data_IF_324448639935
#
_entry.id   IF_324448639935
#
_cell.length_a   1.000
_cell.length_b   1.000
_cell.length_c   1.000
_cell.angle_alpha   90.00
_cell.angle_beta   90.00
_cell.angle_gamma   90.00
#
_symmetry.space_group_name_H-M   'P 1'
#
loop_
_entity.id
_entity.type
_entity.pdbx_description
1 polymer ?
#
# COMPACT_ATOMS: atom_id res chain seq x y z
N UNK A 1 4.49 -9.11 4.75
CA UNK A 1 4.17 -7.88 3.89
C UNK A 1 3.56 -8.60 3.06
N UNK A 2 2.49 -8.18 2.19
CA UNK A 2 1.67 -8.53 0.93
C UNK A 2 0.11 -8.25 1.07
N UNK A 3 -0.37 -8.65 -0.30
CA UNK A 3 -1.85 -8.34 -0.13
C UNK A 3 -2.89 -8.93 1.27
N UNK A 4 -3.60 -8.10 1.99
CA UNK A 4 -4.66 -8.57 3.30
C UNK A 4 -6.07 -8.60 2.43
N UNK A 5 -6.06 -7.83 1.58
CA UNK A 5 -7.42 -7.90 0.73
C UNK A 5 -8.86 -7.19 1.65
N UNK A 6 -8.64 -6.36 2.35
CA UNK A 6 -9.19 -5.59 3.52
C UNK A 6 -8.23 -4.11 3.27
N UNK A 7 -9.19 -2.92 3.19
CA UNK A 7 -8.83 -1.91 2.99
C UNK A 7 -8.55 -1.83 4.33
N UNK A 8 -7.14 -0.93 4.34
CA UNK A 8 -6.66 -0.66 5.24
C UNK A 8 -7.23 0.78 6.15
N UNK A 9 -7.82 1.31 5.10
CA UNK A 9 -8.39 3.13 6.20
C UNK A 9 -9.88 2.44 6.04
N UNK A 10 -10.60 0.98 6.15
CA UNK A 10 -12.09 0.99 6.55
C UNK A 10 -11.75 1.05 8.22
N UNK A 11 -12.93 1.86 8.91
CA UNK A 11 -12.76 1.52 10.32
C UNK A 11 -12.64 0.67 11.12
N UNK A 12 -12.74 -0.65 10.43
CA UNK A 12 -13.15 -1.68 11.51
C UNK A 12 -11.75 -2.50 11.29
N UNK A 13 -10.60 -2.27 10.29
CA UNK A 13 -9.33 -2.48 10.11
C UNK A 13 -8.32 -1.40 10.59
N UNK A 14 -8.73 -0.21 10.89
CA UNK A 14 -8.15 0.78 11.73
C UNK A 14 -8.42 0.72 13.06
N UNK A 15 -9.47 0.12 13.61
CA UNK A 15 -9.76 -0.42 15.21
C UNK A 15 -9.21 -1.01 15.72
N UNK A 16 -9.23 -2.62 15.02
CA UNK A 16 -8.55 -4.14 14.66
C UNK A 16 -6.96 -3.59 14.69
N UNK A 17 -6.07 -2.31 13.90
CA UNK A 17 -4.68 -2.40 13.92
C UNK A 17 -4.75 -1.87 15.38
N UNK A 18 -5.27 -0.86 15.75
CA UNK A 18 -4.80 0.14 16.96
C UNK A 18 -5.24 -1.01 17.86
N UNK A 19 -5.74 -1.99 18.41
CA UNK A 19 -5.88 -2.86 19.39
C UNK A 19 -3.91 -3.09 19.33
N UNK A 20 -3.32 -3.28 18.37
CA UNK A 20 -1.94 -4.09 18.06
C UNK A 20 -0.60 -3.32 18.45
N UNK A 21 -0.44 -2.56 19.30
CA UNK A 21 0.42 -1.29 19.68
C UNK A 21 1.81 -1.63 19.35
N UNK A 22 1.98 -2.81 19.43
CA UNK A 22 3.73 -3.17 18.94
C UNK A 22 3.87 -3.53 17.77
N UNK A 23 2.51 -3.54 16.49
CA UNK A 23 2.86 -3.63 14.93
C UNK A 23 2.34 -2.45 14.40
N UNK A 24 3.26 -2.02 13.39
CA UNK A 24 3.12 -0.88 12.92
C UNK A 24 3.23 -1.14 11.72
N UNK A 25 1.96 -0.22 11.14
CA UNK A 25 1.85 0.13 9.31
C UNK A 25 2.58 0.80 9.28
N UNK A 26 3.62 0.35 8.27
CA UNK A 26 4.92 1.27 7.82
C UNK A 26 4.59 2.36 6.77
N UNK A 27 3.19 2.38 5.95
CA UNK A 27 2.91 3.38 5.43
C UNK A 27 2.70 4.55 5.73
N UNK A 28 1.60 4.15 7.22
CA UNK A 28 0.92 5.00 7.55
C UNK A 28 1.80 5.55 8.81
N UNK A 29 3.11 4.57 9.16
CA UNK A 29 3.85 5.36 10.26
C UNK A 29 5.25 6.34 9.09
N UNK A 30 5.44 6.17 8.01
CA UNK A 30 6.60 6.94 7.42
C UNK A 30 5.51 8.21 6.43
N UNK A 31 4.56 8.43 5.96
CA UNK A 31 3.81 8.99 5.37
C UNK A 31 3.15 9.31 6.06
N UNK A 32 2.24 9.26 7.21
CA UNK A 32 1.03 9.46 7.58
C UNK A 32 -0.41 9.06 7.60
N UNK A 33 -1.47 9.30 8.25
CA UNK A 33 -2.83 8.88 7.82
C UNK A 33 -3.96 9.51 6.32
N UNK A 34 -3.19 11.16 6.23
CA UNK A 34 -3.69 11.49 5.10
C UNK A 34 -3.15 11.01 3.91
N UNK A 35 -1.73 10.21 3.62
CA UNK A 35 -1.74 9.60 2.79
C UNK A 35 -1.79 8.31 2.59
N UNK A 36 -3.25 7.87 1.43
CA UNK A 36 -3.72 6.61 1.69
C UNK A 36 -2.86 5.55 0.99
N UNK A 37 -2.05 5.95 0.45
CA UNK A 37 -1.10 4.84 -0.23
C UNK A 37 -1.59 3.78 -1.43
N UNK A 38 -3.42 4.59 -1.98
CA UNK A 38 -3.45 3.28 -2.80
C UNK A 38 -2.69 2.39 -3.47
N UNK A 39 -2.72 1.12 -3.36
CA UNK A 39 -2.51 0.06 -4.00
C UNK A 39 -2.86 -0.87 -4.66
N UNK A 40 -4.46 -0.16 -5.14
CA UNK A 40 -5.65 -1.00 -5.73
C UNK A 40 -6.38 0.78 -6.18
N UNK A 41 -5.80 0.77 -7.31
CA UNK A 41 -6.87 2.10 -7.97
C UNK A 41 -7.24 2.07 -9.35
N UNK A 42 -8.62 1.95 -9.24
CA UNK A 42 -9.24 2.03 -10.50
C UNK A 42 -9.20 2.96 -11.54
N UNK A 43 -9.14 4.57 -10.72
CA UNK A 43 -8.82 5.63 -11.49
C UNK A 43 -7.86 5.59 -11.96
N UNK A 44 -6.71 4.87 -11.92
CA UNK A 44 -5.14 4.68 -11.84
C UNK A 44 -4.97 4.22 -13.06
N UNK A 45 -5.62 2.77 -13.10
CA UNK A 45 -5.23 1.77 -13.58
C UNK A 45 -6.53 1.40 -14.41
N UNK A 46 -6.37 1.79 -15.69
CA UNK A 46 -8.05 1.44 -16.33
C UNK A 46 -7.57 -0.02 -16.55
N UNK A 47 -7.00 -1.16 -16.80
CA UNK A 47 -6.83 -2.68 -16.88
C UNK A 47 -7.45 -3.02 -15.70
N UNK A 48 -8.22 -2.64 -14.55
CA UNK A 48 -8.91 -3.49 -13.73
C UNK A 48 -10.63 -2.54 -13.70
N UNK A 49 -10.36 -1.61 -14.86
CA UNK A 49 -11.61 -0.73 -14.86
C UNK A 49 -12.88 -1.78 -15.32
N UNK A 50 -12.60 -2.58 -16.38
CA UNK A 50 -13.29 -3.51 -16.87
C UNK A 50 -13.75 -4.53 -16.48
N UNK A 51 -13.04 -5.12 -15.02
CA UNK A 51 -13.95 -5.73 -13.97
C UNK A 51 -14.43 -5.62 -12.91
N UNK A 52 -14.40 -4.30 -12.57
CA UNK A 52 -15.21 -3.46 -11.32
C UNK A 52 -16.13 -2.77 -11.89
N UNK A 53 -17.43 -3.15 -11.06
CA UNK A 53 -18.62 -2.83 -11.59
C UNK A 53 -18.72 -0.91 -10.88
N UNK A 54 -17.74 -0.81 -9.98
CA UNK A 54 -17.79 0.60 -8.69
C UNK A 54 -16.74 1.34 -9.11
N UNK A 55 -16.03 2.59 -9.41
CA UNK A 55 -14.82 2.91 -9.05
C UNK A 55 -14.79 2.31 -7.52
N UNK A 56 -13.49 1.86 -7.20
CA UNK A 56 -13.00 1.64 -6.07
C UNK A 56 -10.94 1.92 -5.88
N UNK A 57 -10.89 2.46 -4.77
CA UNK A 57 -9.60 3.09 -4.37
C UNK A 57 -9.22 2.60 -2.78
N UNK A 58 -7.96 1.46 -2.82
CA UNK A 58 -7.80 0.95 -1.34
C UNK A 58 -6.30 0.50 -1.45
N UNK A 59 -6.02 0.58 -0.16
CA UNK A 59 -4.73 0.26 0.09
C UNK A 59 -4.84 -1.28 0.78
N UNK A 60 -4.90 -2.05 -0.41
CA UNK A 60 -5.16 -3.83 0.17
C UNK A 60 -3.64 -3.97 0.71
N UNK A 61 -2.53 -3.82 -0.24
CA UNK A 61 -1.00 -4.20 0.16
C UNK A 61 -0.53 -3.39 1.05
N UNK A 62 0.27 -4.70 1.92
CA UNK A 62 0.98 -3.70 3.80
C UNK A 62 1.74 -4.33 3.66
N UNK A 63 2.57 -3.43 4.52
CA UNK A 63 4.15 -3.83 5.22
C UNK A 63 3.98 -3.78 6.51
N UNK A 64 3.54 -4.02 7.39
CA UNK A 64 3.45 -4.34 8.84
C UNK A 64 4.75 -4.86 9.74
N UNK A 65 5.36 -4.10 10.42
CA UNK A 65 6.51 -4.36 11.21
C UNK A 65 6.06 -4.58 12.55
N UNK A 66 6.80 -5.70 12.72
CA UNK A 66 6.54 -5.77 14.71
C UNK A 66 8.39 -5.91 15.01
N UNK A 67 9.04 -4.79 15.71
CA UNK A 67 9.77 -4.95 15.88
C UNK A 67 10.99 -3.97 16.77
N UNK A 68 11.33 -4.22 17.51
CA UNK A 68 11.89 -3.10 18.96
C UNK A 68 13.66 -2.53 18.18
N UNK A 69 14.09 -3.44 17.38
CA UNK A 69 15.60 -3.27 17.11
C UNK A 69 15.46 -2.59 15.44
N UNK A 70 14.22 -2.96 14.68
CA UNK A 70 14.53 -2.80 12.96
C UNK A 70 13.46 -1.16 13.25
N UNK A 71 13.79 -0.22 12.12
CA UNK A 71 12.99 0.94 12.20
C UNK A 71 12.68 0.94 10.63
N UNK A 72 11.36 1.34 10.18
CA UNK A 72 11.34 1.66 8.46
C UNK A 72 11.63 3.33 8.22
N UNK A 73 12.56 3.45 7.42
CA UNK A 73 12.93 4.65 7.04
C UNK A 73 12.51 5.29 5.85
N UNK A 74 11.80 4.28 4.73
CA UNK A 74 11.31 4.64 3.06
C UNK A 74 10.27 3.74 2.85
N UNK A 75 9.71 4.11 2.03
CA UNK A 75 8.34 3.27 1.34
C UNK A 75 8.07 3.76 0.56
N UNK A 76 7.76 3.31 -0.63
CA UNK A 76 7.24 3.99 -2.41
C UNK A 76 6.28 3.22 -2.57
N UNK A 77 5.43 3.70 -3.36
CA UNK A 77 4.38 2.44 -4.52
C UNK A 77 5.61 2.30 -5.14
N UNK A 78 5.41 1.58 -6.09
CA UNK A 78 6.19 0.52 -7.06
C UNK A 78 4.96 0.30 -8.76
N UNK A 79 5.50 0.28 -9.59
CA UNK A 79 4.66 0.00 -10.69
C UNK A 79 3.27 0.91 -11.06
N UNK A 80 2.93 2.06 -10.37
CA UNK A 80 2.27 2.98 -10.57
C UNK A 80 2.48 3.90 -12.02
N UNK A 81 3.18 3.25 -12.94
CA UNK A 81 2.87 3.66 -13.94
C UNK A 81 3.46 2.73 -15.06
N UNK A 82 2.57 2.90 -16.63
CA UNK A 82 2.65 2.02 -17.23
C UNK A 82 3.85 1.01 -17.66
N UNK A 83 3.32 0.09 -18.36
CA UNK A 83 5.16 -0.28 -18.69
C UNK A 83 4.79 -0.62 -20.11
N UNK A 84 3.84 -0.21 -20.59
CA UNK A 84 3.58 -0.31 -22.08
C UNK A 84 2.21 0.73 -22.78
N UNK A 85 2.07 0.82 -23.76
CA UNK A 85 1.41 1.50 -24.24
C UNK A 85 0.63 1.31 -25.82
N UNK A 86 -0.62 0.38 -25.39
CA UNK A 86 -1.52 -0.31 -26.88
C UNK A 86 -2.09 0.98 -27.39
N UNK A 87 -2.45 1.50 -28.11
CA UNK A 87 -2.95 2.03 -28.72
C UNK A 87 -3.70 3.31 -27.75
N UNK A 88 -4.74 3.54 -27.07
CA UNK A 88 -5.27 4.34 -26.25
C UNK A 88 -5.20 3.74 -24.65
N UNK A 89 -4.87 2.41 -24.62
CA UNK A 89 -4.62 1.30 -23.62
C UNK A 89 -2.97 1.71 -22.61
N UNK A 90 -3.44 2.29 -21.45
CA UNK A 90 -2.18 2.14 -20.52
C UNK A 90 -2.10 0.57 -19.90
N UNK A 91 -0.82 -0.37 -20.50
CA UNK A 91 -0.41 -1.72 -19.56
C UNK A 91 0.23 -1.16 -18.70
N UNK A 92 -0.22 -1.81 -17.46
CA UNK A 92 0.72 -1.63 -16.11
C UNK A 92 0.79 -3.09 -16.10
N UNK A 93 2.30 -3.58 -14.87
CA UNK A 93 2.86 -4.57 -14.70
C UNK A 93 1.89 -5.60 -14.16
N UNK A 94 0.48 -5.01 -13.18
CA UNK A 94 -0.68 -5.42 -12.41
C UNK A 94 -1.89 -4.90 -12.36
N UNK A 95 -2.65 -5.49 -11.70
CA UNK A 95 -3.65 -4.53 -11.42
C UNK A 95 -3.42 -3.76 -10.04
N UNK A 96 -2.91 -4.56 -8.83
CA UNK A 96 -2.47 -3.82 -8.40
C UNK A 96 -0.67 -3.28 -8.36
N UNK A 97 -0.59 -2.01 -7.83
CA UNK A 97 0.68 -1.39 -7.22
C UNK A 97 1.46 -1.99 -6.32
N UNK A 98 2.51 -2.18 -6.37
CA UNK A 98 3.26 -2.67 -5.34
C UNK A 98 4.01 -1.72 -4.21
N UNK A 99 4.56 -2.38 -3.33
CA UNK A 99 5.01 -1.58 -1.93
C UNK A 99 6.44 -1.93 -1.90
N UNK A 100 7.18 -1.32 -2.11
CA UNK A 100 8.84 -1.30 -1.07
C UNK A 100 9.10 -0.50 -0.15
N UNK A 101 9.75 -0.92 0.60
CA UNK A 101 10.42 -0.61 2.20
C UNK A 101 11.86 -0.71 2.59
N UNK A 102 12.73 0.27 2.77
CA UNK A 102 13.78 0.21 3.79
C UNK A 102 13.98 0.57 5.09
N UNK A 103 14.30 -0.63 5.53
CA UNK A 103 14.57 -1.04 7.34
C UNK A 103 16.05 -0.40 7.82
N UNK A 104 16.02 -0.02 8.68
CA UNK A 104 17.29 -0.33 9.06
C UNK A 104 17.30 -0.87 10.85
N UNK A 105 18.58 -0.83 11.32
CA UNK A 105 19.08 -1.54 12.76
C UNK A 105 18.74 0.34 13.66
N UNK A 106 18.00 0.22 14.30
CA UNK A 106 17.71 1.40 15.58
C UNK A 106 18.84 1.32 16.49
N UNK A 107 19.55 2.71 16.18
CA UNK A 107 20.66 2.72 16.44
C UNK A 107 20.78 2.66 18.30
N UNK A 108 21.54 2.05 18.94
CA UNK A 108 21.08 1.91 20.34
C UNK A 108 22.55 3.09 20.82
N UNK A 109 21.79 3.97 21.81
CA UNK A 109 22.63 4.67 22.03
C UNK A 109 23.22 4.68 23.50
#
# INVERSE_FOLDING_TARGET
>A
MGDFNFSADDQENVDQFNKLPQWIDVWTSLMGSHNHGFTFDTETNLMIKSYCTKPERARYDRIILHSQTIIPVQINILGDQPVANEEQFQIFSSDHFGLTAVFQKKKID
#
